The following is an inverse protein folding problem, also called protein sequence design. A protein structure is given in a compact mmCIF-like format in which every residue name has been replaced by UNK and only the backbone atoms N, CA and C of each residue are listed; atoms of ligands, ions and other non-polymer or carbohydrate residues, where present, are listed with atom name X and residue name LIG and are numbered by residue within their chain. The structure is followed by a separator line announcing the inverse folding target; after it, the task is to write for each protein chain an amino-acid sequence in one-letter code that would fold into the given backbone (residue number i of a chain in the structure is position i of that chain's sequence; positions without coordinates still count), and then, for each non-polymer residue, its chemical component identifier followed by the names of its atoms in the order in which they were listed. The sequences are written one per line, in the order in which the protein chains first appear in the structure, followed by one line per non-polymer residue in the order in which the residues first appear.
data_IF_279574733769
#
_entry.id   IF_279574733769
#
_cell.length_a   1.000
_cell.length_b   1.000
_cell.length_c   1.000
_cell.angle_alpha   90.00
_cell.angle_beta   90.00
_cell.angle_gamma   90.00
#
_symmetry.space_group_name_H-M   'P 1'
#
loop_
_entity.id
_entity.type
_entity.pdbx_description
1 polymer ?
#
# COMPACT_ATOMS: atom_id res chain seq x y z
N UNK A 1 14.53 56.53 30.74
CA UNK A 1 14.57 55.51 29.77
C UNK A 1 15.01 54.50 30.57
N UNK A 2 13.73 53.50 30.25
CA UNK A 2 13.77 51.99 30.82
C UNK A 2 13.64 51.09 29.56
N UNK A 3 14.55 50.13 29.51
CA UNK A 3 15.00 48.86 28.16
C UNK A 3 14.03 48.25 29.39
N UNK A 4 13.46 47.57 28.24
CA UNK A 4 12.48 46.13 28.07
C UNK A 4 13.32 45.25 28.00
N UNK A 5 13.65 44.00 29.04
CA UNK A 5 13.87 42.55 28.18
C UNK A 5 13.69 42.49 26.84
N UNK A 6 14.44 41.62 26.32
CA UNK A 6 13.74 41.02 24.82
C UNK A 6 13.87 39.64 25.38
N UNK A 7 12.55 39.49 25.01
CA UNK A 7 12.10 37.92 25.16
C UNK A 7 12.85 37.19 23.76
N UNK A 8 13.86 36.68 24.19
CA UNK A 8 14.64 35.70 23.10
C UNK A 8 13.63 34.16 22.83
N UNK A 9 13.01 34.48 21.68
CA UNK A 9 12.47 33.00 21.43
C UNK A 9 12.92 31.89 21.34
N UNK A 10 12.84 30.97 21.98
CA UNK A 10 13.33 29.55 21.78
C UNK A 10 13.30 28.88 20.63
N UNK A 11 14.13 28.06 20.05
CA UNK A 11 13.87 27.42 19.17
C UNK A 11 12.48 26.08 19.31
N UNK A 12 11.55 25.92 18.91
CA UNK A 12 10.92 24.93 18.69
C UNK A 12 11.50 23.28 18.64
N UNK A 13 10.94 22.44 19.39
CA UNK A 13 11.74 21.51 19.08
C UNK A 13 11.64 20.82 17.55
N UNK A 14 12.32 20.13 16.48
CA UNK A 14 12.17 19.71 15.37
C UNK A 14 11.35 18.60 15.45
N UNK A 15 10.15 18.26 15.11
CA UNK A 15 9.60 16.96 15.64
C UNK A 15 10.48 16.41 14.07
N UNK A 16 10.66 14.55 14.51
CA UNK A 16 11.61 14.20 13.87
C UNK A 16 10.25 13.66 12.37
N UNK A 17 10.83 14.04 11.35
CA UNK A 17 9.75 13.64 10.70
C UNK A 17 9.36 12.66 10.30
N UNK A 18 8.28 11.56 10.09
CA UNK A 18 7.42 9.91 10.28
C UNK A 18 8.15 10.19 9.07
N UNK A 19 8.51 9.07 8.44
CA UNK A 19 8.96 8.48 6.92
C UNK A 19 7.69 8.69 6.09
N UNK A 20 7.56 9.54 5.33
CA UNK A 20 6.00 9.93 4.11
C UNK A 20 6.21 8.64 3.25
N UNK A 21 4.54 7.88 3.11
CA UNK A 21 4.42 6.76 2.44
C UNK A 21 4.68 7.88 1.09
N UNK A 22 5.15 6.60 0.19
CA UNK A 22 5.19 7.48 -1.30
C UNK A 22 4.08 7.79 -2.18
N UNK A 23 3.67 9.22 -2.35
CA UNK A 23 2.46 9.83 -2.32
C UNK A 23 2.49 9.46 -3.78
N UNK A 24 1.83 8.43 -4.49
CA UNK A 24 1.64 7.68 -5.90
C UNK A 24 0.11 8.67 -6.69
N UNK A 25 0.74 8.58 -7.83
CA UNK A 25 -0.19 8.87 -8.98
C UNK A 25 -1.54 8.58 -8.61
N UNK A 26 -2.58 8.91 -8.79
CA UNK A 26 -4.02 8.56 -8.77
C UNK A 26 -4.65 8.74 -10.20
N UNK A 27 -4.35 7.68 -10.80
CA UNK A 27 -4.48 7.17 -12.23
C UNK A 27 -6.14 6.57 -12.11
N UNK A 28 -7.10 7.28 -12.84
CA UNK A 28 -8.20 7.69 -12.85
C UNK A 28 -8.11 6.18 -13.88
N UNK A 29 -8.60 5.37 -13.71
CA UNK A 29 -8.97 3.84 -14.35
C UNK A 29 -10.42 3.44 -13.65
N UNK A 30 -11.31 3.51 -14.47
CA UNK A 30 -12.62 2.74 -14.16
C UNK A 30 -12.62 1.74 -12.64
N UNK A 31 -12.58 1.92 -11.71
CA UNK A 31 -12.74 1.04 -10.50
C UNK A 31 -13.32 0.45 -10.58
N UNK A 32 -13.14 -1.61 -11.10
CA UNK A 32 -14.19 -2.06 -10.88
C UNK A 32 -14.21 -3.03 -9.84
N UNK A 33 -13.53 -2.12 -8.79
CA UNK A 33 -13.65 -2.80 -6.90
C UNK A 33 -12.11 -2.62 -6.71
N UNK A 34 -12.02 -3.36 -5.36
CA UNK A 34 -11.28 -3.45 -4.83
C UNK A 34 -10.85 -4.29 -4.13
N UNK A 35 -9.81 -5.47 -4.10
CA UNK A 35 -9.58 -6.84 -3.35
C UNK A 35 -8.53 -6.10 -2.87
N UNK A 36 -9.00 -7.02 -1.48
CA UNK A 36 -7.82 -7.37 -0.68
C UNK A 36 -6.81 -8.48 -0.18
N UNK A 37 -6.34 -8.50 0.16
CA UNK A 37 -5.69 -10.12 0.05
C UNK A 37 -4.06 -10.01 1.37
N UNK A 38 -4.30 -10.73 2.07
CA UNK A 38 -3.12 -10.91 3.15
C UNK A 38 -1.91 -11.86 2.27
N UNK A 39 -1.38 -11.74 2.03
CA UNK A 39 0.09 -12.60 1.15
C UNK A 39 1.63 -12.93 1.44
N UNK A 40 2.13 -13.64 1.23
CA UNK A 40 3.73 -13.95 1.31
C UNK A 40 4.13 -13.70 -0.02
N UNK A 41 5.37 -12.90 -0.07
CA UNK A 41 6.10 -12.86 -0.94
C UNK A 41 7.62 -13.29 -0.95
N UNK A 42 7.78 -14.31 -1.87
CA UNK A 42 8.97 -15.04 -1.36
C UNK A 42 10.12 -13.99 -2.10
N UNK A 43 10.86 -13.01 -0.82
CA UNK A 43 12.20 -12.85 -1.19
C UNK A 43 11.98 -11.49 -0.91
N UNK A 44 13.12 -10.64 -0.30
CA UNK A 44 13.16 -9.50 -0.59
C UNK A 44 12.69 -8.35 -0.79
N UNK A 45 12.39 -6.80 0.10
CA UNK A 45 11.28 -6.23 0.11
C UNK A 45 10.74 -5.34 -1.02
N UNK A 46 11.49 -5.68 -1.88
CA UNK A 46 11.34 -4.52 -3.71
C UNK A 46 10.92 -5.57 -4.43
N UNK A 47 10.05 -6.68 -4.28
CA UNK A 47 9.59 -7.52 -5.42
C UNK A 47 8.16 -6.69 -5.74
N UNK A 48 8.69 -5.84 -7.50
CA UNK A 48 7.32 -4.96 -8.00
C UNK A 48 6.69 -5.73 -8.41
N UNK A 49 5.58 -6.05 -8.07
CA UNK A 49 4.43 -7.08 -7.79
C UNK A 49 4.04 -6.61 -9.38
N UNK A 50 4.14 -7.42 -10.31
CA UNK A 50 3.17 -7.00 -11.66
C UNK A 50 2.42 -8.31 -11.97
N UNK A 51 1.06 -7.94 -11.79
CA UNK A 51 0.37 -9.44 -12.58
C UNK A 51 -0.63 -8.24 -13.71
N UNK A 52 -0.85 -9.54 -14.60
CA UNK A 52 -1.37 -9.24 -15.53
C UNK A 52 -2.56 -8.73 -15.60
N UNK A 53 -3.42 -7.66 -16.02
CA UNK A 53 -4.39 -7.21 -15.75
C UNK A 53 -4.83 -6.82 -14.23
N UNK A 54 -3.49 -6.34 -13.34
CA UNK A 54 -4.37 -5.76 -11.95
C UNK A 54 -3.48 -5.12 -11.73
N UNK A 55 -3.80 -3.72 -10.86
CA UNK A 55 -2.85 -2.78 -10.27
C UNK A 55 -3.41 -3.24 -8.99
N UNK A 56 -1.84 -3.86 -8.92
CA UNK A 56 -1.35 -4.53 -7.29
C UNK A 56 -0.56 -2.87 -6.44
N UNK A 57 -1.26 -2.85 -5.36
CA UNK A 57 -0.49 -2.05 -4.28
C UNK A 57 -0.06 -3.17 -3.34
N UNK A 58 1.15 -2.71 -2.31
CA UNK A 58 1.72 -3.38 -1.55
C UNK A 58 2.08 -2.59 -0.41
N UNK A 59 1.40 -3.20 0.95
CA UNK A 59 1.36 -2.22 2.37
C UNK A 59 2.33 -3.68 3.25
N UNK A 60 3.72 -3.01 3.51
CA UNK A 60 4.24 -4.23 4.16
C UNK A 60 3.55 -3.99 5.39
N UNK A 61 3.69 -5.45 6.38
CA UNK A 61 3.15 -5.82 6.97
C UNK A 61 3.97 -6.68 8.03
N UNK A 62 4.38 -6.28 9.33
CA UNK A 62 5.47 -6.86 10.30
C UNK A 62 6.32 -7.76 9.66
N UNK A 63 7.33 -7.03 8.90
CA UNK A 63 8.92 -7.39 8.64
C UNK A 63 9.18 -8.92 8.47
N UNK A 64 8.59 -9.67 7.94
CA UNK A 64 8.60 -10.96 7.51
C UNK A 64 8.05 -11.88 6.48
N UNK A 65 8.36 -10.77 5.01
CA UNK A 65 7.89 -11.47 4.33
C UNK A 65 6.12 -11.40 3.79
N UNK A 66 5.67 -10.62 4.47
CA UNK A 66 3.90 -10.83 5.17
C UNK A 66 4.16 -9.99 4.28
N UNK A 67 2.86 -9.27 3.47
CA UNK A 67 2.38 -8.11 2.89
C UNK A 67 0.68 -8.42 2.96
N UNK A 68 0.22 -7.11 2.85
CA UNK A 68 -1.06 -6.81 2.51
C UNK A 68 -1.37 -6.40 1.19
N UNK A 69 -2.18 -7.08 0.14
CA UNK A 69 -2.09 -6.84 -1.25
C UNK A 69 -3.59 -5.91 -1.32
N UNK A 70 -3.24 -4.70 -1.93
CA UNK A 70 -4.37 -4.32 -2.47
C UNK A 70 -4.74 -4.56 -4.16
N UNK A 71 -5.29 -5.56 -5.12
CA UNK A 71 -5.46 -4.81 -6.05
C UNK A 71 -6.69 -4.68 -6.18
N UNK A 72 -6.73 -4.36 -7.74
CA UNK A 72 -7.91 -3.61 -8.34
C UNK A 72 -7.40 -3.95 -10.08
N UNK A 73 -9.03 -4.77 -10.30
CA UNK A 73 -9.28 -5.61 -11.37
C UNK A 73 -8.96 -4.31 -12.55
N UNK A 74 -8.35 -4.71 -13.38
CA UNK A 74 -8.16 -3.19 -14.55
C UNK A 74 -9.50 -3.81 -16.48
N UNK A 75 -10.14 -4.82 -15.78
CA UNK A 75 -11.18 -5.76 -16.38
C UNK A 75 -11.99 -6.24 -15.79
N UNK A 76 -13.42 -5.99 -16.03
CA UNK A 76 -14.57 -6.41 -15.50
C UNK A 76 -14.97 -7.58 -14.71
N UNK A 77 -13.88 -8.18 -15.83
CA UNK A 77 -14.40 -9.89 -15.50
C UNK A 77 -13.25 -10.78 -14.54
N UNK A 78 -12.27 -9.79 -13.70
CA UNK A 78 -11.47 -10.40 -12.89
C UNK A 78 -12.24 -9.90 -11.82
N UNK A 79 -12.02 -11.37 -11.19
CA UNK A 79 -12.11 -11.32 -9.61
C UNK A 79 -11.62 -12.24 -8.79
N UNK A 80 -11.62 -12.49 -7.45
CA UNK A 80 -10.86 -13.44 -6.52
C UNK A 80 -10.18 -14.09 -6.98
N UNK A 81 -11.07 -15.28 -7.04
CA UNK A 81 -10.23 -16.78 -8.39
C UNK A 81 -9.11 -16.59 -8.84
N UNK A 82 -9.22 -15.06 -10.05
CA UNK A 82 -8.49 -14.40 -11.13
C UNK A 82 -7.26 -14.21 -10.25
N UNK A 83 -7.46 -13.06 -9.28
CA UNK A 83 -6.47 -12.66 -8.43
C UNK A 83 -5.49 -13.86 -7.97
N UNK A 84 -5.72 -14.80 -7.30
CA UNK A 84 -5.56 -15.90 -6.63
C UNK A 84 -4.71 -16.70 -7.55
N UNK A 85 -5.03 -16.82 -8.78
CA UNK A 85 -4.31 -17.70 -10.12
C UNK A 85 -3.37 -16.97 -10.45
N UNK A 86 -3.40 -15.57 -10.50
CA UNK A 86 -2.52 -14.38 -11.20
C UNK A 86 -1.03 -14.52 -9.93
N UNK A 87 -1.60 -13.88 -8.66
CA UNK A 87 -0.60 -14.23 -7.19
C UNK A 87 0.31 -15.29 -7.45
N UNK A 88 -0.21 -16.83 -7.73
CA UNK A 88 0.43 -17.99 -7.68
C UNK A 88 1.23 -17.86 -8.74
N UNK A 89 0.94 -17.74 -10.11
CA UNK A 89 1.48 -17.61 -11.47
C UNK A 89 3.08 -16.96 -11.15
N UNK A 90 2.83 -15.58 -10.55
CA UNK A 90 4.03 -14.54 -9.90
C UNK A 90 4.77 -15.45 -8.81
N UNK A 91 4.45 -16.47 -8.18
CA UNK A 91 4.95 -17.29 -6.90
C UNK A 91 4.71 -16.43 -5.52
N UNK A 92 3.33 -15.57 -5.63
CA UNK A 92 2.83 -15.15 -4.19
C UNK A 92 1.82 -16.27 -3.73
N UNK A 93 1.95 -16.31 -2.22
CA UNK A 93 1.01 -16.83 -1.69
C UNK A 93 0.09 -16.53 -1.26
N UNK A 94 -1.30 -16.47 -1.12
CA UNK A 94 -2.13 -15.75 -0.33
C UNK A 94 -2.45 -16.54 1.30
N UNK A 95 -2.39 -16.06 1.82
CA UNK A 95 -2.55 -16.60 3.32
C UNK A 95 -4.03 -17.11 3.44
N UNK A 96 -5.15 -16.04 2.85
CA UNK A 96 -6.85 -16.38 2.97
C UNK A 96 -7.62 -16.12 1.78
N UNK A 97 -8.95 -15.69 3.08
CA UNK A 97 -9.61 -15.15 1.99
C UNK A 97 -8.89 -13.85 1.19
N UNK A 98 -9.73 -13.93 -0.35
CA UNK A 98 -9.46 -12.50 -0.68
C UNK A 98 -10.95 -11.88 -0.45
N UNK A 99 -10.81 -10.73 -0.28
CA UNK A 99 -12.18 -9.72 0.67
C UNK A 99 -12.21 -8.73 -0.40
N UNK A 100 -13.45 -8.66 -0.72
CA UNK A 100 -13.77 -7.29 -1.46
C UNK A 100 -13.92 -6.03 -0.71
N UNK A 101 -13.68 -5.11 -0.47
CA UNK A 101 -13.28 -3.34 -0.01
C UNK A 101 -14.32 -3.20 -0.79
N UNK A 102 -15.57 -2.84 0.00
CA UNK A 102 -17.26 -2.23 -0.33
C UNK A 102 -16.57 -0.51 -0.21
N UNK A 103 -16.77 0.45 -0.99
CA UNK A 103 -16.74 1.51 -0.69
C UNK A 103 -18.27 1.85 -0.11
N UNK A 104 -18.77 2.42 0.77
CA UNK A 104 -19.71 2.84 1.70
C UNK A 104 -19.31 4.54 1.04
#
# INVERSE_FOLDING_TARGET
MTLLPSLIPHPAPVCPALPQPPLLPASGSTLFGTLIVEAVVPGSDDLELNAPGWELRTWPVARLGDVTLEARPLDPNLGPAELRRALEAIGVTALGPIRERRRT
#
